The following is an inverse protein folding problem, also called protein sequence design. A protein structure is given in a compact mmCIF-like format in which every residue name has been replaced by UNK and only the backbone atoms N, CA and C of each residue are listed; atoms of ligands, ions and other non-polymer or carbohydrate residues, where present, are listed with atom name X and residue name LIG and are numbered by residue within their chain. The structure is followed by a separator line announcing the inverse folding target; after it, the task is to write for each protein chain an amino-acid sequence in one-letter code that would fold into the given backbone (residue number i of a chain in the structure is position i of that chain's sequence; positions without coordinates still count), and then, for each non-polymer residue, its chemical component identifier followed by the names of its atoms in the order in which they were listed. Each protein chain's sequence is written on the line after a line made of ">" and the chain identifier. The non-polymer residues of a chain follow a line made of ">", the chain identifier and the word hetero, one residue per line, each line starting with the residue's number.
data_IF_099568743946
#
_entry.id   IF_099568743946
#
_cell.length_a   1.000
_cell.length_b   1.000
_cell.length_c   1.000
_cell.angle_alpha   90.00
_cell.angle_beta   90.00
_cell.angle_gamma   90.00
#
_symmetry.space_group_name_H-M   'P 1'
#
loop_
_entity.id
_entity.type
_entity.pdbx_description
1 polymer ?
#
# COMPACT_ATOMS: atom_id res chain seq x y z
N UNK A 1 7.90 -40.29 -19.60
CA UNK A 1 6.77 -40.32 -18.56
C UNK A 1 6.22 -38.48 -18.88
N UNK A 2 5.25 -38.65 -19.66
CA UNK A 2 4.57 -37.23 -19.82
C UNK A 2 4.20 -36.41 -18.89
N UNK A 3 4.33 -35.24 -18.65
CA UNK A 3 3.34 -34.59 -17.75
C UNK A 3 2.65 -33.25 -18.11
N UNK A 4 1.65 -34.43 -17.93
CA UNK A 4 0.34 -33.87 -18.36
C UNK A 4 0.00 -33.08 -17.34
N UNK A 5 0.02 -31.71 -17.44
CA UNK A 5 -0.26 -30.59 -16.62
C UNK A 5 -1.99 -29.81 -17.32
N UNK A 6 -2.53 -30.87 -16.28
CA UNK A 6 -4.13 -30.55 -16.73
C UNK A 6 -4.02 -29.77 -15.78
N UNK A 7 -4.88 -28.23 -16.33
CA UNK A 7 -5.76 -27.64 -15.44
C UNK A 7 -6.72 -27.58 -14.39
N UNK A 8 -6.38 -26.90 -13.32
CA UNK A 8 -7.39 -27.33 -12.35
C UNK A 8 -8.70 -27.64 -12.51
N UNK A 9 -9.72 -28.19 -12.09
CA UNK A 9 -10.60 -28.52 -11.91
C UNK A 9 -11.40 -27.29 -11.00
N UNK A 10 -12.82 -27.43 -11.62
CA UNK A 10 -13.36 -26.06 -10.82
C UNK A 10 -13.39 -26.44 -8.94
N UNK A 11 -13.41 -27.48 -8.52
CA UNK A 11 -12.90 -27.30 -7.43
C UNK A 11 -11.98 -27.65 -6.45
N UNK A 12 -10.64 -28.07 -7.70
CA UNK A 12 -9.41 -27.51 -6.94
C UNK A 12 -9.19 -25.72 -7.11
N UNK A 13 -9.70 -25.14 -8.25
CA UNK A 13 -9.41 -24.04 -8.30
C UNK A 13 -10.50 -23.00 -6.93
N UNK A 14 -11.45 -23.42 -7.09
CA UNK A 14 -12.33 -22.91 -5.82
C UNK A 14 -11.83 -23.14 -4.45
N UNK A 15 -10.55 -24.21 -4.03
CA UNK A 15 -9.93 -24.19 -2.90
C UNK A 15 -8.49 -23.64 -2.88
N UNK A 16 -8.18 -23.61 -3.79
CA UNK A 16 -6.91 -22.43 -4.46
C UNK A 16 -7.36 -21.35 -4.34
N UNK A 17 -8.62 -20.73 -4.66
CA UNK A 17 -8.85 -19.14 -4.38
C UNK A 17 -9.61 -18.95 -3.01
N UNK A 18 -10.08 -20.18 -2.01
CA UNK A 18 -10.57 -20.04 -1.13
C UNK A 18 -9.01 -19.74 0.04
N UNK A 19 -8.11 -20.49 -0.43
CA UNK A 19 -6.85 -20.55 0.66
C UNK A 19 -6.15 -18.88 0.16
N UNK A 20 -6.04 -18.44 -1.06
CA UNK A 20 -5.93 -17.15 -0.99
C UNK A 20 -6.25 -16.22 -0.79
N UNK A 21 -8.28 -15.87 0.02
CA UNK A 21 -8.79 -15.30 -0.05
C UNK A 21 -8.64 -15.29 1.50
N UNK A 22 -8.67 -16.55 1.84
CA UNK A 22 -7.79 -16.43 3.63
C UNK A 22 -6.57 -15.82 4.17
N UNK A 23 -5.70 -16.06 3.44
CA UNK A 23 -4.04 -15.54 3.05
C UNK A 23 -3.80 -14.21 3.10
N UNK A 24 -4.97 -13.27 1.99
CA UNK A 24 -4.38 -12.07 1.88
C UNK A 24 -4.91 -10.93 3.23
N UNK A 25 -6.40 -11.21 3.62
CA UNK A 25 -6.65 -10.26 4.75
C UNK A 25 -5.22 -10.32 5.69
N UNK A 26 -4.60 -11.94 6.00
CA UNK A 26 -3.50 -11.99 7.01
C UNK A 26 -2.31 -10.87 7.11
N UNK A 27 -2.23 -11.33 5.92
CA UNK A 27 -0.97 -10.40 5.08
C UNK A 27 -1.09 -8.69 5.15
N UNK A 28 -2.45 -8.50 5.06
CA UNK A 28 -2.74 -6.68 5.05
C UNK A 28 -2.87 -6.25 6.34
N UNK A 29 -3.31 -7.29 7.42
CA UNK A 29 -3.09 -7.50 8.65
C UNK A 29 -1.33 -7.14 9.44
N UNK A 30 -1.20 -8.15 8.89
CA UNK A 30 0.18 -7.58 9.47
C UNK A 30 1.04 -6.97 9.11
N UNK A 31 1.07 -6.40 7.71
CA UNK A 31 1.66 -4.94 7.09
C UNK A 31 1.01 -4.22 7.64
N UNK A 32 -0.28 -3.77 8.03
CA UNK A 32 -0.36 -2.72 8.63
C UNK A 32 0.14 -2.60 10.09
N UNK A 33 0.02 -3.47 10.75
CA UNK A 33 0.63 -3.83 12.37
C UNK A 33 1.74 -3.53 12.48
N UNK A 34 2.63 -4.31 11.16
CA UNK A 34 4.12 -3.59 10.94
C UNK A 34 4.28 -1.93 10.70
N UNK A 35 3.64 -1.51 9.60
CA UNK A 35 3.59 0.19 10.14
C UNK A 35 3.15 0.75 10.48
N UNK A 36 1.86 0.35 11.23
CA UNK A 36 1.15 1.40 12.17
C UNK A 36 0.58 0.88 13.35
N UNK A 37 1.10 -0.01 14.09
CA UNK A 37 1.56 -1.00 15.77
C UNK A 37 1.80 0.25 16.55
N UNK A 38 1.68 0.48 17.48
CA UNK A 38 1.14 1.93 18.50
C UNK A 38 2.43 2.67 18.84
N UNK A 39 3.92 1.92 18.76
CA UNK A 39 5.27 2.42 18.66
C UNK A 39 5.59 2.73 17.10
N UNK A 40 5.19 2.18 16.21
CA UNK A 40 5.44 2.35 14.54
C UNK A 40 4.95 3.87 14.22
N UNK A 41 3.66 3.67 14.41
CA UNK A 41 2.83 4.95 14.58
C UNK A 41 2.93 5.99 15.23
N UNK A 42 3.81 6.06 16.48
CA UNK A 42 4.01 7.42 16.95
C UNK A 42 5.57 8.19 16.70
N UNK A 43 6.59 6.95 15.62
CA UNK A 43 7.78 7.48 15.09
C UNK A 43 7.28 7.98 13.65
N UNK A 44 7.11 7.19 13.56
CA UNK A 44 5.84 7.84 11.87
C UNK A 44 5.27 9.16 11.94
N UNK A 45 4.51 9.55 12.88
CA UNK A 45 4.25 10.67 13.10
C UNK A 45 4.88 11.93 13.63
N UNK A 46 5.67 11.40 14.53
CA UNK A 46 7.09 12.10 14.99
C UNK A 46 8.10 12.39 13.67
N UNK A 47 7.99 11.67 12.65
CA UNK A 47 8.87 11.63 11.50
C UNK A 47 7.99 12.69 10.66
N UNK A 48 6.80 12.60 10.44
CA UNK A 48 6.12 13.39 9.77
C UNK A 48 6.03 14.49 9.55
N UNK A 49 5.31 15.09 10.87
CA UNK A 49 6.28 16.15 11.67
C UNK A 49 7.11 16.61 11.47
N UNK A 50 8.61 16.74 11.77
CA UNK A 50 9.63 16.76 11.35
C UNK A 50 9.68 17.33 10.30
N UNK A 51 9.60 16.19 9.07
CA UNK A 51 9.40 17.17 7.86
C UNK A 51 8.88 18.11 7.48
N UNK A 52 7.43 18.30 8.02
CA UNK A 52 6.71 19.20 7.77
C UNK A 52 7.17 20.23 8.26
N UNK A 53 7.86 20.35 9.44
CA UNK A 53 8.86 21.95 9.93
C UNK A 53 9.97 22.21 9.50
N UNK A 54 10.76 21.24 8.73
CA UNK A 54 11.81 21.33 8.17
C UNK A 54 11.70 22.05 6.88
N UNK A 55 10.48 21.58 5.98
CA UNK A 55 10.02 22.66 4.72
C UNK A 55 9.68 23.84 5.03
N UNK A 56 9.01 24.06 6.50
CA UNK A 56 8.88 25.76 6.43
C UNK A 56 9.87 26.34 6.56
N UNK A 57 10.90 25.70 7.39
CA UNK A 57 12.49 26.41 8.07
C UNK A 57 13.09 26.21 6.65
N UNK A 58 13.16 25.78 5.93
CA UNK A 58 13.71 25.90 4.37
C UNK A 58 13.01 26.83 3.53
N UNK A 59 11.99 27.47 3.89
CA UNK A 59 11.19 29.16 3.66
C UNK A 59 9.71 28.49 2.39
N UNK A 60 9.39 27.08 2.40
CA UNK A 60 7.91 26.84 1.88
C UNK A 60 6.97 27.67 2.59
N UNK A 61 6.03 27.72 2.29
CA UNK A 61 5.03 28.20 2.92
C UNK A 61 3.95 27.20 3.50
N UNK A 62 3.33 27.45 4.64
CA UNK A 62 2.33 26.40 5.11
C UNK A 62 1.59 25.05 4.26
N UNK A 63 0.93 26.13 3.50
CA UNK A 63 0.38 25.12 1.89
C UNK A 63 1.11 24.25 1.31
N UNK A 64 2.19 25.14 0.90
CA UNK A 64 3.22 24.05 0.06
C UNK A 64 3.73 22.56 1.10
N UNK A 65 4.28 22.96 2.08
CA UNK A 65 5.00 21.96 2.77
C UNK A 65 3.69 21.05 3.27
N UNK A 66 2.76 21.85 3.84
CA UNK A 66 1.45 20.70 3.99
C UNK A 66 1.15 19.92 2.83
N UNK A 67 1.35 19.87 1.28
CA UNK A 67 1.20 19.05 0.35
C UNK A 67 2.20 18.72 0.07
N UNK A 68 3.38 18.67 0.20
CA UNK A 68 4.23 17.83 -0.03
C UNK A 68 4.52 17.20 1.31
N UNK A 69 4.36 17.05 2.20
CA UNK A 69 4.04 15.83 3.25
C UNK A 69 2.91 15.24 2.93
N UNK A 70 1.83 15.62 2.78
CA UNK A 70 0.84 14.61 2.71
C UNK A 70 0.91 13.88 1.50
N UNK A 71 1.69 14.28 0.61
CA UNK A 71 1.85 13.46 -0.67
C UNK A 71 3.02 12.34 -0.45
N UNK A 72 3.67 13.07 0.29
CA UNK A 72 4.69 12.07 0.99
C UNK A 72 4.08 10.79 1.71
N UNK A 73 3.33 10.99 2.36
CA UNK A 73 2.19 10.31 3.10
C UNK A 73 1.76 9.52 2.76
N UNK A 74 1.11 9.79 1.36
CA UNK A 74 -0.13 8.93 0.98
C UNK A 74 0.83 7.54 -0.09
N UNK A 75 2.37 7.96 -0.48
CA UNK A 75 3.13 7.33 -0.84
C UNK A 75 3.59 6.12 0.06
N UNK A 76 3.40 6.04 1.45
CA UNK A 76 3.56 4.59 2.29
C UNK A 76 2.24 4.29 2.67
N UNK A 77 0.75 4.54 2.58
CA UNK A 77 -0.30 3.89 2.84
C UNK A 77 -0.43 3.31 1.99
N UNK A 78 -1.19 1.91 2.75
CA UNK A 78 -1.12 0.73 1.80
C UNK A 78 -2.73 1.26 0.59
N UNK A 79 -3.43 2.11 1.43
CA UNK A 79 -4.76 2.58 0.17
C UNK A 79 -4.33 3.15 -0.59
N UNK A 80 -2.55 4.16 -0.60
CA UNK A 80 -2.36 4.61 -1.70
C UNK A 80 -1.38 3.58 -2.74
N UNK A 81 -0.87 3.21 -2.00
CA UNK A 81 -0.23 1.63 -2.92
C UNK A 81 -1.24 0.73 -3.48
N UNK A 82 -2.13 0.56 -3.20
CA UNK A 82 -3.47 -0.03 -4.05
C UNK A 82 -3.92 0.60 -5.05
N UNK A 83 -4.35 1.78 -4.70
CA UNK A 83 -5.10 2.76 -5.30
C UNK A 83 -4.05 3.17 -6.60
N UNK A 84 -2.53 3.06 -6.49
CA UNK A 84 -1.70 3.17 -7.28
C UNK A 84 -1.52 2.09 -8.33
N UNK A 85 -1.51 0.95 -7.55
CA UNK A 85 -1.69 -0.37 -8.61
C UNK A 85 -2.67 -0.54 -9.09
N UNK A 86 -3.74 -0.26 -8.74
CA UNK A 86 -5.32 -0.24 -9.71
C UNK A 86 -5.22 0.39 -10.64
N UNK A 87 -4.64 2.15 -10.40
CA UNK A 87 -4.75 2.62 -11.87
C UNK A 87 -3.90 2.13 -12.87
N UNK A 88 -2.41 1.85 -12.56
CA UNK A 88 -1.54 1.03 -13.37
C UNK A 88 -1.96 0.08 -13.86
N UNK A 89 -2.94 -0.66 -13.20
CA UNK A 89 -3.41 -1.92 -13.90
C UNK A 89 -4.64 -1.85 -14.87
N UNK A 90 -5.04 -0.21 -14.89
CA UNK A 90 -6.04 0.30 -15.63
C UNK A 90 -5.47 1.41 -16.28
N UNK A 91 -4.76 0.47 -17.11
CA UNK A 91 -3.92 2.01 -18.42
C UNK A 91 -4.54 2.55 -18.74
N UNK A 92 -4.31 4.09 -19.32
CA UNK A 92 -4.54 4.65 -19.75
C UNK A 92 -4.92 4.27 -21.48
N UNK A 93 -6.51 4.15 -21.96
CA UNK A 93 -6.81 4.24 -22.87
C UNK A 93 -7.58 5.90 -22.78
N UNK A 94 -6.40 6.76 -22.66
CA UNK A 94 -7.29 7.92 -23.62
C UNK A 94 -6.16 8.88 -24.95
N UNK A 95 -6.86 8.46 -25.72
CA UNK A 95 -6.13 9.22 -26.87
C UNK A 95 -6.42 10.41 -26.88
#
# INVERSE_FOLDING_TARGET
>A
MSNNHEMPDAKQLKEILGTISEEIPKILESVSKALYGSENAEKLGKTVAQFYKELIEAGMTPEQAYKLTRDYMAGFSLGGMLASAVKAGRGDNED
#
